data_IF_192551714218
#
_entry.id   IF_192551714218
#
_cell.length_a   1.000
_cell.length_b   1.000
_cell.length_c   1.000
_cell.angle_alpha   90.00
_cell.angle_beta   90.00
_cell.angle_gamma   90.00
#
_symmetry.space_group_name_H-M   'P 1'
#
loop_
_entity.id
_entity.type
_entity.pdbx_description
1 polymer ?
#
# COMPACT_ATOMS: atom_id res chain seq x y z
N UNK A 1 8.34 10.56 24.35
CA UNK A 1 9.34 10.18 23.48
C UNK A 1 9.65 8.88 23.01
N UNK A 2 9.15 7.18 23.64
CA UNK A 2 8.93 6.26 23.10
C UNK A 2 8.16 6.24 22.10
N UNK A 3 7.22 6.77 21.81
CA UNK A 3 5.88 6.88 20.66
C UNK A 3 7.04 7.28 19.45
N UNK A 4 8.06 8.37 19.53
CA UNK A 4 8.48 8.71 18.50
C UNK A 4 9.59 7.88 18.11
N UNK A 5 10.11 7.05 18.83
CA UNK A 5 10.80 6.01 18.31
C UNK A 5 10.74 4.73 18.14
N UNK A 6 9.58 4.41 18.20
CA UNK A 6 8.24 3.29 17.79
C UNK A 6 8.27 3.45 15.96
N UNK A 7 7.57 5.01 16.34
CA UNK A 7 6.99 5.50 14.87
C UNK A 7 8.25 5.75 13.75
N UNK A 8 9.43 6.05 14.44
CA UNK A 8 10.63 6.34 13.71
C UNK A 8 11.02 5.00 12.94
N UNK A 9 10.94 4.00 14.07
CA UNK A 9 11.51 2.56 13.62
C UNK A 9 10.47 1.89 12.43
N UNK A 10 8.98 2.13 12.86
CA UNK A 10 8.07 1.57 11.81
C UNK A 10 8.04 2.41 10.63
N UNK A 11 8.26 3.52 10.57
CA UNK A 11 8.13 3.98 9.36
C UNK A 11 9.65 3.51 8.68
N UNK A 12 10.97 3.53 9.45
CA UNK A 12 11.90 2.69 8.65
C UNK A 12 11.28 1.37 7.73
N UNK A 13 11.06 0.77 8.88
CA UNK A 13 10.55 -0.63 8.42
C UNK A 13 9.75 -0.65 7.15
N UNK A 14 8.80 0.16 7.07
CA UNK A 14 8.21 0.10 5.85
C UNK A 14 9.16 0.91 4.81
N UNK A 15 9.55 1.84 5.09
CA UNK A 15 10.46 2.67 3.91
C UNK A 15 11.67 2.06 3.07
N UNK A 16 12.20 1.49 4.22
CA UNK A 16 13.32 0.44 3.98
C UNK A 16 12.99 -1.05 2.67
N UNK A 17 11.68 -1.09 3.21
CA UNK A 17 11.26 -2.42 2.29
C UNK A 17 11.33 -1.76 0.61
N UNK A 18 10.90 -0.56 0.45
CA UNK A 18 11.07 0.00 -1.19
C UNK A 18 12.29 0.35 -1.29
N UNK A 19 13.41 0.10 -0.83
CA UNK A 19 14.72 0.54 -1.17
C UNK A 19 15.89 -0.72 -1.04
N UNK A 20 15.76 -1.62 -1.75
CA UNK A 20 16.42 -2.49 -2.12
C UNK A 20 17.14 -3.54 -1.34
N UNK A 21 17.62 -5.11 -1.06
CA UNK A 21 18.73 -5.31 -0.91
C UNK A 21 18.99 -5.74 0.21
N UNK A 22 18.22 -6.19 1.34
CA UNK A 22 18.36 -7.61 2.28
C UNK A 22 17.77 -9.18 1.75
N UNK A 23 18.23 -9.66 1.26
CA UNK A 23 18.02 -11.12 1.14
C UNK A 23 18.22 -11.56 2.33
N UNK A 24 17.24 -11.78 3.17
CA UNK A 24 17.02 -12.77 3.98
C UNK A 24 15.26 -13.59 3.62
N UNK A 25 16.17 -14.91 3.01
CA UNK A 25 15.26 -16.03 2.51
C UNK A 25 14.43 -16.36 3.84
N UNK A 26 13.24 -16.16 3.68
CA UNK A 26 12.11 -17.01 4.30
C UNK A 26 10.73 -16.43 4.49
N UNK A 27 10.59 -15.07 4.86
CA UNK A 27 9.20 -14.33 5.41
C UNK A 27 8.92 -13.26 4.02
N UNK A 28 8.31 -13.52 2.91
CA UNK A 28 7.64 -12.81 1.88
C UNK A 28 6.63 -11.42 2.94
N UNK A 29 7.45 -10.38 3.64
CA UNK A 29 6.33 -9.72 4.42
C UNK A 29 6.10 -8.45 3.34
N UNK A 30 4.30 -8.38 3.41
CA UNK A 30 3.51 -8.22 2.67
C UNK A 30 3.77 -6.69 3.19
N UNK A 31 3.77 -5.18 2.74
CA UNK A 31 3.07 -4.04 3.28
C UNK A 31 2.33 -4.30 4.22
N UNK A 32 1.45 -4.81 3.97
CA UNK A 32 0.16 -4.79 5.44
C UNK A 32 0.90 -5.74 6.83
N UNK A 33 2.10 -6.49 6.29
CA UNK A 33 2.55 -7.58 7.69
C UNK A 33 3.40 -6.46 8.33
N UNK A 34 4.00 -5.57 7.54
CA UNK A 34 5.14 -4.53 8.40
C UNK A 34 3.98 -3.34 9.43
N UNK A 35 2.47 -3.12 8.71
CA UNK A 35 2.44 -2.13 9.66
C UNK A 35 1.80 -2.87 10.96
N UNK A 36 1.23 -3.87 10.65
CA UNK A 36 1.16 -5.17 12.08
C UNK A 36 1.83 -5.23 13.07
N UNK A 37 2.83 -4.98 12.43
CA UNK A 37 4.25 -5.70 13.95
C UNK A 37 4.30 -4.24 14.01
N UNK A 38 4.30 -2.90 13.40
CA UNK A 38 4.86 -1.92 14.51
C UNK A 38 2.95 -1.60 15.14
N UNK A 39 1.75 -1.63 14.74
CA UNK A 39 0.92 -1.76 15.64
C UNK A 39 0.87 -2.42 16.91
N UNK A 40 0.97 -3.69 16.65
CA UNK A 40 1.67 -4.83 17.68
C UNK A 40 2.47 -4.25 18.87
N UNK A 41 3.64 -3.16 18.23
CA UNK A 41 5.05 -2.79 19.24
C UNK A 41 4.43 -1.88 19.76
N UNK A 42 3.26 -0.80 19.11
CA UNK A 42 2.60 0.32 20.10
C UNK A 42 2.10 -0.06 21.45
N UNK A 43 1.23 -1.15 20.93
CA UNK A 43 0.33 -1.86 22.23
C UNK A 43 1.16 -2.75 23.32
N UNK A 44 1.90 -3.48 22.57
CA UNK A 44 2.75 -4.13 23.81
C UNK A 44 3.50 -3.22 24.41
N UNK A 45 4.30 -2.34 24.05
CA UNK A 45 4.86 -0.89 24.84
C UNK A 45 3.90 0.10 25.67
N UNK A 46 2.06 -0.16 26.10
CA UNK A 46 1.67 0.59 26.26
C UNK A 46 1.48 1.81 25.75
N UNK A 47 1.67 2.34 24.72
CA UNK A 47 1.74 3.81 23.79
C UNK A 47 0.25 3.87 23.99
N UNK A 48 -0.20 3.07 23.49
CA UNK A 48 -1.95 3.08 23.19
C UNK A 48 -2.48 1.71 24.18
N UNK A 49 -3.71 2.54 24.88
CA UNK A 49 -4.22 1.22 25.46
C UNK A 49 -5.67 0.64 23.95
N UNK A 50 -5.93 -0.80 24.50
CA UNK A 50 -6.80 -1.34 23.54
C UNK A 50 -7.88 -0.54 23.38
N UNK A 51 -8.64 -0.29 24.01
CA UNK A 51 -10.25 0.73 23.84
C UNK A 51 -9.71 2.08 23.32
N UNK A 52 -8.30 2.83 23.39
CA UNK A 52 -8.03 4.04 22.70
C UNK A 52 -7.95 3.35 21.30
N UNK A 53 -7.36 2.36 20.93
CA UNK A 53 -7.12 1.95 19.75
C UNK A 53 -8.15 1.34 18.74
N UNK A 54 -9.14 0.69 19.47
CA UNK A 54 -10.11 0.51 18.78
C UNK A 54 -11.30 1.28 18.71
N UNK A 55 -11.57 2.95 19.61
CA UNK A 55 -12.58 4.03 19.47
C UNK A 55 -10.98 4.76 18.58
N UNK A 56 -10.30 5.05 18.45
CA UNK A 56 -9.54 5.58 17.03
C UNK A 56 -9.97 5.31 15.36
N UNK A 57 -10.52 3.46 15.60
CA UNK A 57 -10.76 2.90 14.34
C UNK A 57 -11.97 3.57 13.50
N UNK A 58 -11.35 4.40 12.31
CA UNK A 58 -12.44 5.21 11.63
C UNK A 58 -13.28 3.28 10.62
N UNK A 59 -13.83 2.78 10.80
CA UNK A 59 -14.84 1.94 9.69
C UNK A 59 -14.97 2.11 8.11
N UNK A 60 -15.41 3.29 8.08
CA UNK A 60 -16.15 4.41 6.90
C UNK A 60 -14.71 3.91 5.85
N UNK A 61 -13.96 4.99 6.46
CA UNK A 61 -12.33 5.09 5.58
C UNK A 61 -11.42 3.42 5.58
N UNK A 62 -11.76 2.35 6.10
CA UNK A 62 -11.00 1.10 5.96
C UNK A 62 -11.83 0.51 4.67
N UNK A 63 -13.48 0.59 4.79
CA UNK A 63 -14.03 0.16 4.09
C UNK A 63 -13.99 0.70 2.63
N UNK A 64 -13.85 1.58 2.68
CA UNK A 64 -13.58 2.87 1.58
C UNK A 64 -12.48 2.77 0.55
N UNK A 65 -10.97 2.73 1.33
CA UNK A 65 -9.94 2.27 1.29
C UNK A 65 -9.83 0.61 0.36
N UNK A 66 -9.65 -0.10 1.45
CA UNK A 66 -10.68 -1.34 0.71
C UNK A 66 -11.32 -1.91 -0.27
N UNK A 67 -12.47 -0.97 -0.72
CA UNK A 67 -13.27 -0.97 -1.54
C UNK A 67 -12.17 -0.44 -2.94
N UNK A 68 -11.79 0.91 -2.75
CA UNK A 68 -11.02 1.21 -3.73
C UNK A 68 -9.72 0.63 -4.35
N UNK A 69 -8.76 -0.84 -3.56
CA UNK A 69 -8.11 -1.48 -3.70
C UNK A 69 -8.97 -2.83 -4.15
N UNK A 70 -10.10 -3.43 -3.80
CA UNK A 70 -10.90 -4.17 -4.81
C UNK A 70 -11.31 -4.02 -6.34
N UNK A 71 -12.04 -2.28 -6.50
CA UNK A 71 -12.09 -2.01 -7.15
C UNK A 71 -11.03 -2.09 -8.47
N UNK A 72 -9.92 -1.05 -8.02
CA UNK A 72 -9.30 -1.01 -8.98
C UNK A 72 -7.77 -2.55 -9.26
N UNK A 73 -8.18 -3.64 -8.11
CA UNK A 73 -7.79 -4.96 -8.63
C UNK A 73 -8.36 -5.46 -10.22
N UNK A 74 -10.00 -5.33 -9.81
CA UNK A 74 -10.77 -6.12 -10.95
C UNK A 74 -10.86 -5.24 -12.68
N UNK A 75 -10.69 -3.53 -12.06
CA UNK A 75 -10.47 -2.74 -13.29
C UNK A 75 -8.88 -3.29 -14.00
N UNK A 76 -8.19 -3.22 -12.99
CA UNK A 76 -6.68 -4.02 -13.46
C UNK A 76 -6.79 -5.23 -14.63
N UNK A 77 -7.14 -6.27 -13.77
CA UNK A 77 -7.73 -7.47 -14.58
C UNK A 77 -8.71 -7.45 -15.94
N UNK A 78 -9.43 -6.69 -15.77
CA UNK A 78 -10.28 -6.38 -17.23
C UNK A 78 -9.73 -5.74 -18.11
N UNK A 79 -8.02 -5.40 -18.09
CA UNK A 79 -7.54 -4.51 -18.90
C UNK A 79 -8.52 -3.10 -19.25
N UNK A 80 -9.05 -2.64 -18.52
CA UNK A 80 -9.60 -1.22 -17.90
C UNK A 80 -9.06 -0.33 -18.32
N UNK A 81 -7.85 -0.49 -17.86
CA UNK A 81 -6.57 0.71 -17.53
C UNK A 81 -5.77 1.20 -19.08
N UNK A 82 -5.71 -0.07 -19.85
CA UNK A 82 -4.94 -0.23 -21.02
C UNK A 82 -5.64 0.35 -22.14
N UNK A 83 -7.06 0.19 -21.85
CA UNK A 83 -8.04 0.65 -22.93
C UNK A 83 -8.35 2.03 -22.58
N UNK A 84 -8.41 3.04 -21.60
CA UNK A 84 -8.44 4.16 -21.55
C UNK A 84 -7.13 4.70 -22.17
N UNK A 85 -6.41 4.13 -21.31
CA UNK A 85 -4.78 4.44 -22.12
C UNK A 85 -5.18 5.32 -23.45
N UNK A 86 -5.14 4.06 -24.11
CA UNK A 86 -5.47 3.50 -25.67
C UNK A 86 -6.22 4.80 -26.15
N UNK A 87 -7.61 5.12 -25.70
CA UNK A 87 -8.68 6.03 -25.74
C UNK A 87 -7.70 7.75 -25.94
N UNK A 88 -7.24 7.90 -24.67
CA UNK A 88 -6.52 8.93 -24.55
C UNK A 88 -5.83 9.33 -25.51
N UNK A 89 -4.46 8.28 -25.85
CA UNK A 89 -3.55 9.01 -26.86
C UNK A 89 -3.96 8.99 -28.46
N UNK A 90 -5.29 8.50 -28.30
CA UNK A 90 -5.90 8.35 -29.64
C UNK A 90 -6.50 9.78 -30.00
N UNK A 91 -6.99 10.59 -28.95
CA UNK A 91 -7.30 11.81 -29.10
C UNK A 91 -6.36 12.59 -28.95
N UNK A 92 -5.10 12.79 -28.16
CA UNK A 92 -3.72 13.49 -28.20
C UNK A 92 -3.08 13.19 -29.20
N UNK A 93 -3.11 12.76 -30.62
CA UNK A 93 -3.09 12.61 -31.84
C UNK A 93 -1.25 11.72 -31.90
N UNK A 94 -1.02 11.67 -30.64
CA UNK A 94 0.67 11.41 -30.19
C UNK A 94 0.84 9.91 -31.11
N UNK A 95 1.53 9.71 -32.17
CA UNK A 95 1.92 8.53 -32.99
C UNK A 95 2.47 8.07 -32.05
N UNK A 96 2.63 7.27 -30.73
CA UNK A 96 3.98 6.26 -29.95
C UNK A 96 3.73 5.03 -30.08
N UNK A 97 4.25 4.29 -31.16
CA UNK A 97 4.09 2.71 -31.37
C UNK A 97 5.11 2.12 -30.29
N UNK A 98 5.18 2.86 -28.64
CA UNK A 98 6.54 2.22 -27.77
C UNK A 98 6.00 2.39 -26.17
N UNK A 99 4.60 2.78 -26.55
CA UNK A 99 4.20 2.95 -25.17
C UNK A 99 3.19 1.45 -25.01
N UNK A 100 2.57 0.65 -25.49
CA UNK A 100 2.56 -0.51 -25.06
C UNK A 100 2.77 -1.42 -23.91
N UNK A 101 2.98 -1.08 -23.11
CA UNK A 101 3.98 -1.99 -22.17
C UNK A 101 2.56 -1.84 -21.35
N UNK A 102 2.23 -2.94 -21.16
CA UNK A 102 1.32 -3.65 -19.91
C UNK A 102 1.28 -3.15 -18.95
N UNK A 103 0.38 -1.99 -18.53
CA UNK A 103 0.67 -1.06 -16.94
C UNK A 103 0.16 -2.88 -15.94
N UNK A 104 1.65 -3.74 -15.97
CA UNK A 104 1.49 -4.90 -14.87
C UNK A 104 1.71 -3.98 -14.13
N UNK A 105 0.63 -3.90 -12.73
CA UNK A 105 1.00 -3.56 -11.53
C UNK A 105 1.45 -5.15 -10.99
#
# INVERSE_FOLDING_TARGET
>A
MIELLIFILTYALISLQNVQKFKMDRFKMDRPAASTIGACLMLAFGVLSLDEAVRAIDYNTIILLFGMMVLTAYLGIAGFFDYLAYRIMKFVGGTGKGCCSPISF
#
